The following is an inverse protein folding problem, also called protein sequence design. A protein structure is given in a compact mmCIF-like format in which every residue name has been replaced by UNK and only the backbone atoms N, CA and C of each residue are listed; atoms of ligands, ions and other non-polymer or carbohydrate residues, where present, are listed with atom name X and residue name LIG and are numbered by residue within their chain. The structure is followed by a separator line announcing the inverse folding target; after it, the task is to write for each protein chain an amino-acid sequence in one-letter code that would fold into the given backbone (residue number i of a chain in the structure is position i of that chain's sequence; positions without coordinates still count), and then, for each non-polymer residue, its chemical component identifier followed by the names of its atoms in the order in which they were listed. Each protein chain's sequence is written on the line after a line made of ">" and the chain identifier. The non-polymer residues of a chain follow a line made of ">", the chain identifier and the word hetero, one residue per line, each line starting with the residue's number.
data_IF_219502113891
#
_entry.id   IF_219502113891
#
_cell.length_a   1.000
_cell.length_b   1.000
_cell.length_c   1.000
_cell.angle_alpha   90.00
_cell.angle_beta   90.00
_cell.angle_gamma   90.00
#
_symmetry.space_group_name_H-M   'P 1'
#
loop_
_entity.id
_entity.type
_entity.pdbx_description
1 polymer ?
#
# COMPACT_ATOMS: atom_id res chain seq x y z
N UNK A 1 12.04 14.89 24.91
CA UNK A 1 11.59 16.05 24.15
C UNK A 1 11.78 15.04 22.92
N UNK A 2 10.11 15.42 21.99
CA UNK A 2 10.32 14.70 20.70
C UNK A 2 11.29 15.82 20.05
N UNK A 3 11.93 15.53 18.55
CA UNK A 3 12.96 16.05 18.03
C UNK A 3 12.15 17.22 17.23
N UNK A 4 12.85 18.16 16.55
CA UNK A 4 12.22 18.91 15.54
C UNK A 4 11.73 17.62 14.33
N UNK A 5 12.55 17.42 14.02
CA UNK A 5 12.06 16.14 12.69
C UNK A 5 11.16 15.50 13.10
N UNK A 6 11.04 14.82 14.34
CA UNK A 6 9.76 14.19 14.70
C UNK A 6 8.47 14.78 14.61
N UNK A 7 8.43 16.23 15.13
CA UNK A 7 7.64 16.67 15.11
C UNK A 7 7.00 17.17 14.04
N UNK A 8 7.80 17.72 12.50
CA UNK A 8 7.41 17.40 11.22
C UNK A 8 7.04 16.04 10.36
N UNK A 9 7.58 15.22 11.04
CA UNK A 9 6.99 13.79 10.65
C UNK A 9 5.55 14.26 10.33
N UNK A 10 5.17 14.12 11.91
CA UNK A 10 3.70 14.33 12.23
C UNK A 10 2.65 15.59 11.67
N UNK A 11 3.70 16.20 11.12
CA UNK A 11 2.61 17.49 10.88
C UNK A 11 2.20 17.68 9.14
N UNK A 12 0.83 17.33 9.34
CA UNK A 12 0.53 17.37 8.23
C UNK A 12 0.69 18.93 7.00
N UNK A 13 0.25 19.17 5.94
CA UNK A 13 0.43 20.08 5.21
C UNK A 13 -0.62 20.97 5.25
N UNK A 14 -1.81 20.76 5.67
CA UNK A 14 -3.14 21.69 6.54
C UNK A 14 -2.64 22.64 7.89
N UNK A 15 -1.49 22.17 8.29
CA UNK A 15 -1.03 23.03 9.28
C UNK A 15 -0.26 23.84 9.52
N UNK A 16 0.34 24.96 10.43
CA UNK A 16 0.73 25.96 9.56
C UNK A 16 2.78 25.69 9.79
N UNK A 17 3.26 26.01 9.11
CA UNK A 17 5.18 25.54 9.52
C UNK A 17 5.77 24.30 8.10
N UNK A 18 6.45 23.96 8.65
CA UNK A 18 7.31 22.82 7.87
C UNK A 18 6.53 21.58 8.20
N UNK A 19 5.79 21.02 7.11
CA UNK A 19 5.13 19.69 6.78
C UNK A 19 6.14 18.32 6.69
N UNK A 20 4.99 17.14 6.66
CA UNK A 20 5.51 15.78 6.28
C UNK A 20 6.21 15.44 5.08
N UNK A 21 5.86 16.47 4.05
CA UNK A 21 5.64 15.96 2.19
C UNK A 21 6.76 15.43 1.67
N UNK A 22 8.03 16.31 2.35
CA UNK A 22 9.09 15.69 2.33
C UNK A 22 9.95 14.71 2.55
N UNK A 23 9.22 14.53 4.12
CA UNK A 23 9.89 13.07 4.69
C UNK A 23 8.84 11.93 4.10
N UNK A 24 7.53 11.91 3.77
CA UNK A 24 6.88 10.99 3.32
C UNK A 24 7.88 10.62 2.01
N UNK A 25 8.37 11.80 0.84
CA UNK A 25 8.95 11.36 -0.38
C UNK A 25 10.43 10.45 0.18
N UNK A 26 10.94 10.63 1.07
CA UNK A 26 12.01 10.14 1.30
C UNK A 26 11.72 8.27 2.24
N UNK A 27 11.08 8.86 2.92
CA UNK A 27 10.16 7.61 3.60
C UNK A 27 9.26 6.07 2.81
N UNK A 28 8.97 7.11 1.60
CA UNK A 28 8.33 5.90 0.70
C UNK A 28 9.93 4.69 -0.11
N UNK A 29 10.81 5.88 -0.36
CA UNK A 29 11.98 5.35 -1.17
C UNK A 29 12.43 4.14 -0.06
N UNK A 30 12.37 4.50 1.00
CA UNK A 30 13.35 3.50 2.60
C UNK A 30 12.38 2.56 2.55
N UNK A 31 10.79 2.55 2.87
CA UNK A 31 9.94 1.95 2.68
C UNK A 31 10.34 0.72 1.08
N UNK A 32 10.11 0.96 0.73
CA UNK A 32 10.16 0.44 -0.64
C UNK A 32 11.50 -0.62 -0.94
N UNK A 33 12.74 0.28 -0.75
CA UNK A 33 13.45 -0.94 -0.83
C UNK A 33 13.72 -1.47 0.79
N UNK A 34 13.25 -1.75 1.51
CA UNK A 34 13.63 -2.65 2.73
C UNK A 34 12.63 -3.85 2.51
N UNK A 35 11.71 -3.80 2.24
CA UNK A 35 10.54 -4.66 1.84
C UNK A 35 11.04 -5.20 0.31
N UNK A 36 11.36 -4.47 -0.75
CA UNK A 36 12.01 -5.08 -1.89
C UNK A 36 12.81 -5.89 -1.06
N UNK A 37 13.77 -5.88 -0.33
CA UNK A 37 14.91 -6.72 -0.16
C UNK A 37 15.08 -7.93 0.69
N UNK A 38 13.93 -8.14 1.79
CA UNK A 38 13.10 -8.59 2.57
C UNK A 38 12.28 -9.74 1.70
N UNK A 39 11.78 -9.62 0.64
CA UNK A 39 11.49 -10.08 -0.18
C UNK A 39 11.96 -10.82 -1.11
N UNK A 40 13.34 -10.38 -1.74
CA UNK A 40 13.90 -10.87 -2.37
C UNK A 40 14.62 -11.77 -1.16
N UNK A 41 15.11 -11.82 -0.23
CA UNK A 41 15.47 -12.98 0.92
C UNK A 41 14.85 -13.80 0.98
N UNK A 42 13.57 -13.18 1.46
CA UNK A 42 12.77 -14.70 1.73
C UNK A 42 12.48 -15.52 1.10
N UNK A 43 12.26 -15.08 -0.88
CA UNK A 43 11.34 -15.86 -1.90
C UNK A 43 12.58 -15.74 -2.75
N UNK A 44 13.53 -16.44 -3.02
CA UNK A 44 14.75 -16.67 -3.95
C UNK A 44 14.72 -17.46 -4.76
N UNK A 45 13.51 -18.00 -5.32
CA UNK A 45 13.30 -18.42 -5.99
C UNK A 45 11.57 -17.91 -6.63
N UNK A 46 11.24 -16.83 -6.56
CA UNK A 46 10.39 -16.04 -6.76
C UNK A 46 10.37 -15.68 -8.03
N UNK A 47 9.70 -15.16 -9.08
CA UNK A 47 9.30 -14.53 -10.38
C UNK A 47 9.45 -12.83 -9.91
N UNK A 48 10.53 -11.94 -10.77
CA UNK A 48 10.41 -10.83 -10.34
C UNK A 48 8.76 -10.45 -10.42
N UNK A 49 7.55 -10.68 -11.38
CA UNK A 49 6.33 -10.16 -11.65
C UNK A 49 5.58 -10.60 -10.31
N UNK A 50 6.10 -11.88 -9.52
CA UNK A 50 5.69 -12.08 -8.05
C UNK A 50 5.81 -11.31 -7.44
N UNK A 51 7.29 -10.98 -6.85
CA UNK A 51 7.43 -9.74 -6.11
C UNK A 51 7.33 -8.82 -6.74
N UNK A 52 7.31 -8.00 -7.21
CA UNK A 52 6.23 -6.83 -7.37
C UNK A 52 5.04 -6.85 -7.37
N UNK A 53 4.26 -7.88 -7.44
CA UNK A 53 3.03 -7.58 -7.12
C UNK A 53 2.77 -8.03 -5.90
N UNK A 54 3.59 -8.78 -4.99
CA UNK A 54 3.65 -8.95 -3.30
C UNK A 54 3.95 -7.33 -2.69
N UNK A 55 5.05 -6.59 -2.99
CA UNK A 55 5.83 -5.40 -2.67
C UNK A 55 4.37 -4.23 -2.98
N UNK A 56 3.48 -4.81 -4.23
CA UNK A 56 2.27 -3.24 -4.76
C UNK A 56 1.47 -3.82 -3.35
N UNK A 57 0.98 -5.19 -3.32
CA UNK A 57 0.23 -5.46 -2.14
C UNK A 57 0.38 -4.96 -1.09
N UNK A 58 1.70 -4.82 -0.15
CA UNK A 58 2.50 -4.87 1.21
C UNK A 58 2.76 -3.13 1.35
N UNK A 59 3.05 -2.15 0.26
CA UNK A 59 3.38 -1.00 0.31
C UNK A 59 2.20 0.03 -0.67
N UNK A 60 0.87 -0.37 -0.13
CA UNK A 60 -0.22 0.75 -0.41
C UNK A 60 -0.26 1.12 0.40
N UNK A 61 -1.40 2.09 -0.02
CA UNK A 61 -2.14 3.03 1.24
C UNK A 61 -2.99 2.04 2.15
N UNK A 62 -4.17 1.66 1.49
CA UNK A 62 -4.66 0.69 2.59
C UNK A 62 -3.83 0.20 3.82
N UNK A 63 -3.26 -0.58 3.42
CA UNK A 63 -2.23 -1.25 4.20
C UNK A 63 -1.14 -0.78 5.10
N UNK A 64 -0.52 0.80 4.70
CA UNK A 64 -0.05 1.82 5.22
C UNK A 64 -0.81 2.86 6.27
N UNK A 65 -2.17 3.00 5.74
CA UNK A 65 -3.41 3.13 6.89
C UNK A 65 -3.84 2.45 7.79
N UNK A 66 -3.53 1.10 7.44
CA UNK A 66 -3.92 0.35 8.66
C UNK A 66 -3.25 0.05 9.80
N UNK A 67 -1.74 -0.05 9.57
CA UNK A 67 -0.59 -0.35 10.03
C UNK A 67 -0.40 0.65 10.93
N UNK A 68 -0.73 1.81 10.59
CA UNK A 68 -0.85 3.49 11.06
C UNK A 68 -1.79 3.30 12.49
N UNK A 69 -3.14 2.87 11.65
CA UNK A 69 -4.14 2.57 12.72
C UNK A 69 -3.66 1.82 14.49
N UNK A 70 -3.03 0.81 13.91
CA UNK A 70 -2.29 -0.19 14.31
C UNK A 70 -1.64 1.09 15.85
N UNK A 71 -0.76 1.51 15.31
CA UNK A 71 0.38 2.09 15.97
C UNK A 71 -0.75 3.41 16.88
N UNK A 72 -1.47 4.01 16.58
CA UNK A 72 -2.63 5.28 16.74
C UNK A 72 -2.10 5.87 16.60
N UNK A 73 -1.38 6.50 15.14
CA UNK A 73 -0.42 7.50 14.73
C UNK A 73 -1.40 8.34 14.57
N UNK A 74 -2.65 8.26 13.94
CA UNK A 74 -3.49 9.84 14.25
C UNK A 74 -4.12 10.17 15.30
N UNK A 75 -3.78 9.86 16.64
CA UNK A 75 -3.75 10.41 17.70
C UNK A 75 -2.63 11.48 17.95
N UNK A 76 -1.62 11.07 16.97
CA UNK A 76 -1.00 12.17 17.70
C UNK A 76 -0.27 13.30 16.08
N UNK A 77 -1.12 12.98 15.12
CA UNK A 77 -0.91 13.95 14.13
C UNK A 77 -1.42 15.48 14.52
N UNK A 78 -0.61 16.42 13.68
CA UNK A 78 -0.64 17.74 13.85
C UNK A 78 -1.42 18.24 12.29
N UNK A 79 -2.84 18.59 12.67
CA UNK A 79 -3.76 18.71 11.49
C UNK A 79 -3.97 20.35 11.78
N UNK A 80 -4.66 21.09 10.47
CA UNK A 80 -4.94 22.18 10.54
C UNK A 80 -6.17 21.74 10.87
N UNK A 81 -6.81 23.44 11.41
CA UNK A 81 -8.34 22.85 12.36
C UNK A 81 -9.51 22.53 11.51
N UNK A 82 -9.25 22.80 10.05
CA UNK A 82 -10.29 22.87 9.15
C UNK A 82 -10.10 20.97 9.00
N UNK A 83 -8.59 20.17 8.47
CA UNK A 83 -8.60 19.24 8.52
C UNK A 83 -9.32 18.50 9.68
N UNK A 84 -8.25 19.11 11.00
CA UNK A 84 -9.19 18.17 11.99
C UNK A 84 -10.43 18.11 12.36
N UNK A 85 -11.21 19.26 12.09
CA UNK A 85 -13.11 18.88 12.27
C UNK A 85 -13.72 18.10 11.05
N UNK A 86 -13.06 18.03 10.07
CA UNK A 86 -13.07 17.04 8.65
C UNK A 86 -13.18 15.47 8.80
N UNK A 87 -12.35 15.22 10.15
CA UNK A 87 -11.86 13.89 10.75
C UNK A 87 -10.38 13.12 10.29
N UNK A 88 -9.93 13.89 9.20
CA UNK A 88 -8.35 13.67 8.91
C UNK A 88 -7.69 12.77 9.01
N UNK A 89 -7.45 13.43 10.50
CA UNK A 89 -6.85 12.03 11.86
C UNK A 89 -7.21 10.63 11.14
N UNK A 90 -8.16 10.04 10.80
CA UNK A 90 -8.14 8.59 10.32
C UNK A 90 -8.95 8.58 8.55
N UNK A 91 -8.24 9.43 8.02
CA UNK A 91 -7.93 9.20 6.11
C UNK A 91 -7.10 8.67 6.30
N UNK A 92 -7.41 7.26 5.23
CA UNK A 92 -6.25 6.74 5.10
C UNK A 92 -5.22 7.31 4.46
N UNK A 93 -5.06 8.08 3.21
CA UNK A 93 -3.76 8.66 2.56
C UNK A 93 -3.42 9.42 3.68
N UNK A 94 -4.08 10.33 4.34
CA UNK A 94 -2.84 11.01 5.61
C UNK A 94 -2.32 10.27 6.42
N UNK A 95 -3.16 8.88 7.12
CA UNK A 95 -2.90 8.05 7.82
C UNK A 95 -0.88 7.30 7.16
N UNK A 96 -1.12 7.02 6.13
CA UNK A 96 -0.38 6.74 5.38
C UNK A 96 0.81 7.63 5.03
N UNK A 97 0.52 8.37 4.47
CA UNK A 97 1.54 9.40 4.21
C UNK A 97 2.50 9.91 5.63
N UNK A 98 1.36 9.64 6.89
CA UNK A 98 2.26 10.19 7.67
C UNK A 98 3.15 8.82 8.61
N UNK A 99 2.80 8.03 8.10
CA UNK A 99 3.59 6.37 8.52
C UNK A 99 4.82 6.67 7.45
N UNK A 100 4.78 6.56 6.35
CA UNK A 100 5.78 7.30 5.44
C UNK A 100 7.13 8.22 5.86
N UNK A 101 6.29 9.57 6.51
CA UNK A 101 7.37 10.26 6.90
C UNK A 101 7.98 9.97 8.42
N UNK A 102 7.34 9.13 9.03
CA UNK A 102 7.55 8.59 10.52
C UNK A 102 8.97 7.64 9.64
N UNK A 103 8.96 6.85 8.92
CA UNK A 103 10.08 6.17 8.37
C UNK A 103 11.13 6.81 8.05
N UNK A 104 10.65 7.95 7.32
CA UNK A 104 11.63 9.00 7.01
C UNK A 104 12.35 9.66 7.64
N UNK A 105 11.79 10.05 8.72
CA UNK A 105 12.09 10.71 9.67
C UNK A 105 13.22 9.25 11.01
N UNK A 106 12.60 8.53 10.83
CA UNK A 106 13.93 7.24 11.38
C UNK A 106 15.10 7.19 10.65
N UNK A 107 14.70 7.36 9.79
CA UNK A 107 16.49 7.15 8.64
C UNK A 107 16.92 8.11 8.82
N UNK A 108 16.32 9.53 8.74
CA UNK A 108 17.02 10.83 8.87
C UNK A 108 17.69 10.58 10.22
N UNK A 109 17.65 10.40 11.00
CA UNK A 109 17.78 10.55 12.78
C UNK A 109 18.80 9.48 13.46
N UNK A 110 18.29 8.23 12.81
CA UNK A 110 18.92 6.66 13.09
C UNK A 110 19.27 6.19 11.41
N UNK A 111 19.26 6.17 11.06
CA UNK A 111 19.63 5.91 9.66
C UNK A 111 19.08 4.04 9.43
N UNK A 112 19.41 4.18 7.91
CA UNK A 112 19.09 2.64 7.42
C UNK A 112 18.46 1.64 8.42
N UNK A 113 19.63 0.82 9.27
CA UNK A 113 19.56 -0.27 10.34
C UNK A 113 18.28 0.07 11.24
N UNK A 114 18.07 1.05 11.69
CA UNK A 114 17.04 1.37 12.82
C UNK A 114 16.00 1.13 11.94
N UNK A 115 15.95 1.87 10.88
CA UNK A 115 14.00 1.92 9.87
C UNK A 115 14.26 0.84 9.29
N UNK A 116 15.24 -0.39 9.10
CA UNK A 116 14.92 -2.02 8.81
C UNK A 116 14.04 -2.47 9.68
N UNK A 117 14.70 -2.06 11.39
CA UNK A 117 14.35 -2.75 12.41
C UNK A 117 12.81 -2.57 12.60
N UNK A 118 12.07 -1.33 12.48
CA UNK A 118 10.84 -0.63 12.67
C UNK A 118 9.97 -1.07 11.64
N UNK A 119 10.86 -0.72 10.52
CA UNK A 119 9.57 -1.31 9.12
C UNK A 119 8.98 -3.22 9.27
N UNK A 120 9.96 -3.89 9.64
CA UNK A 120 10.15 -5.29 9.72
C UNK A 120 9.69 -5.70 10.93
N UNK A 121 9.78 -4.88 12.48
CA UNK A 121 8.90 -5.16 13.34
C UNK A 121 6.88 -4.89 12.76
N UNK A 122 6.95 -4.08 12.12
CA UNK A 122 5.14 -3.53 12.16
C UNK A 122 4.98 -4.04 10.70
N UNK A 123 5.25 -4.64 9.91
CA UNK A 123 5.04 -5.52 8.72
C UNK A 123 5.14 -7.27 8.87
N UNK A 124 5.76 -7.25 10.39
CA UNK A 124 6.20 -8.83 11.12
C UNK A 124 5.11 -9.93 10.33
N UNK A 125 3.33 -9.66 10.89
CA UNK A 125 2.22 -10.53 10.61
C UNK A 125 1.93 -10.30 9.50
N UNK A 126 2.13 -9.17 8.36
CA UNK A 126 1.98 -9.31 6.67
C UNK A 126 3.22 -10.28 5.98
N UNK A 127 4.39 -9.96 6.72
CA UNK A 127 5.28 -10.61 6.02
C UNK A 127 5.35 -12.49 6.09
N UNK A 128 4.62 -13.03 7.52
CA UNK A 128 4.68 -14.09 7.71
C UNK A 128 3.35 -14.52 7.07
N UNK A 129 2.68 -14.12 6.65
CA UNK A 129 1.60 -14.48 5.64
C UNK A 129 1.39 -13.97 4.42
N UNK A 130 1.90 -14.17 3.58
CA UNK A 130 1.91 -13.47 1.94
C UNK A 130 0.79 -14.31 1.54
N UNK A 131 0.51 -13.89 0.37
CA UNK A 131 -0.61 -14.47 -0.39
C UNK A 131 0.23 -15.07 -1.13
N UNK A 132 -0.39 -16.01 -1.96
CA UNK A 132 0.29 -16.69 -3.26
C UNK A 132 0.13 -16.05 -4.60
N UNK A 133 1.01 -16.60 -5.47
CA UNK A 133 1.09 -15.95 -6.66
C UNK A 133 -0.43 -15.67 -7.40
N UNK A 134 -0.81 -16.94 -7.03
CA UNK A 134 -2.34 -17.02 -7.79
C UNK A 134 -3.45 -16.31 -6.99
N UNK A 135 -3.28 -15.92 -5.89
CA UNK A 135 -3.58 -15.14 -4.96
C UNK A 135 -3.73 -13.38 -5.55
N UNK A 136 -2.75 -13.13 -5.78
CA UNK A 136 -2.39 -11.60 -6.24
C UNK A 136 -2.49 -11.69 -7.80
N UNK A 137 -2.79 -12.62 -8.64
CA UNK A 137 -3.45 -11.92 -9.89
C UNK A 137 -5.12 -11.95 -10.27
N UNK A 138 -5.27 -10.49 -10.69
CA UNK A 138 -6.77 -10.25 -10.92
C UNK A 138 -7.39 -11.69 -11.56
N UNK A 139 -8.89 -12.33 -11.45
CA UNK A 139 -9.11 -13.29 -11.95
C UNK A 139 -9.39 -13.59 -13.53
N UNK A 140 -9.22 -12.42 -14.52
CA UNK A 140 -9.53 -12.21 -15.51
C UNK A 140 -7.88 -13.27 -16.17
N UNK A 141 -6.83 -12.53 -15.63
CA UNK A 141 -5.21 -12.91 -16.33
C UNK A 141 -5.71 -14.15 -15.63
N UNK A 142 -5.94 -14.65 -14.37
CA UNK A 142 -5.82 -15.49 -13.89
C UNK A 142 -6.35 -17.21 -15.22
N UNK A 143 -7.57 -16.90 -15.63
CA UNK A 143 -8.51 -17.52 -16.24
C UNK A 143 -8.13 -17.53 -17.75
N UNK A 144 -7.12 -16.33 -17.89
CA UNK A 144 -6.49 -16.12 -19.66
C UNK A 144 -5.14 -16.87 -19.80
N UNK A 145 -4.32 -17.21 -18.31
CA UNK A 145 -3.14 -17.81 -18.41
C UNK A 145 -3.26 -18.81 -18.34
N UNK A 146 -4.92 -19.90 -17.15
CA UNK A 146 -5.16 -20.90 -17.09
C UNK A 146 -5.41 -21.64 -18.75
N UNK A 147 -6.04 -21.07 -19.60
CA UNK A 147 -6.26 -21.39 -20.97
C UNK A 147 -5.27 -21.87 -21.94
N UNK A 148 -4.23 -20.56 -21.90
CA UNK A 148 -2.99 -20.63 -22.70
C UNK A 148 -2.52 -21.79 -22.22
N UNK A 149 -2.14 -21.78 -21.11
CA UNK A 149 -1.10 -23.12 -20.38
C UNK A 149 -1.18 -24.73 -21.01
N UNK A 150 -2.93 -24.49 -21.35
CA UNK A 150 -3.58 -25.76 -22.05
C UNK A 150 -3.53 -25.62 -23.74
N UNK A 151 -3.16 -24.07 -24.34
CA UNK A 151 -3.29 -24.43 -25.94
C UNK A 151 -4.54 -23.63 -26.58
N UNK A 152 -5.36 -23.31 -25.59
CA UNK A 152 -6.96 -23.11 -25.62
C UNK A 152 -6.76 -21.27 -26.32
N UNK A 153 -7.65 -21.14 -26.92
CA UNK A 153 -7.88 -19.71 -26.83
C UNK A 153 -8.05 -18.86 -25.47
N UNK A 154 -7.82 -17.35 -25.97
CA UNK A 154 -8.09 -16.33 -24.72
C UNK A 154 -9.73 -16.35 -24.31
N UNK A 155 -9.72 -16.27 -23.61
CA UNK A 155 -11.58 -15.64 -22.88
C UNK A 155 -12.06 -14.49 -23.32
N UNK A 156 -12.71 -14.22 -24.55
CA UNK A 156 -13.76 -13.13 -24.80
C UNK A 156 -15.00 -12.63 -23.71
N UNK A 157 -14.94 -11.58 -23.53
CA UNK A 157 -16.04 -10.58 -22.74
C UNK A 157 -16.89 -9.89 -23.54
N UNK A 158 -18.17 -9.98 -23.56
CA UNK A 158 -19.14 -9.11 -24.12
C UNK A 158 -20.30 -8.48 -22.87
N UNK A 159 -20.50 -7.32 -22.90
CA UNK A 159 -21.30 -6.54 -22.11
C UNK A 159 -22.97 -6.89 -22.58
N UNK A 160 -23.55 -7.50 -21.60
CA UNK A 160 -24.84 -7.87 -22.09
C UNK A 160 -25.87 -6.70 -21.75
N UNK A 161 -25.18 -6.16 -20.60
CA UNK A 161 -26.42 -4.95 -20.33
C UNK A 161 -25.76 -4.37 -19.13
N UNK A 162 -26.53 -3.03 -19.32
CA UNK A 162 -26.47 -1.84 -18.10
C UNK A 162 -27.81 -1.67 -17.70
N UNK A 163 -27.91 -1.47 -16.24
CA UNK A 163 -29.44 -1.52 -15.66
C UNK A 163 -28.81 -0.45 -14.31
N UNK A 164 -30.02 -0.17 -13.96
CA UNK A 164 -30.04 0.88 -12.63
C UNK A 164 -29.63 2.52 -13.29
N UNK A 165 -29.41 3.57 -12.13
CA UNK A 165 -29.24 4.60 -12.56
C UNK A 165 -28.02 5.01 -12.71
N UNK A 166 -27.59 6.20 -13.14
CA UNK A 166 -26.41 6.53 -13.67
C UNK A 166 -24.83 6.68 -12.49
N UNK A 167 -25.57 6.64 -11.71
CA UNK A 167 -25.18 6.66 -10.40
C UNK A 167 -24.61 5.65 -9.48
N UNK A 168 -25.56 4.70 -9.95
CA UNK A 168 -26.22 3.06 -9.06
C UNK A 168 -25.84 2.27 -10.16
N UNK A 169 -24.91 2.06 -11.43
CA UNK A 169 -25.47 0.95 -12.34
C UNK A 169 -24.87 -0.64 -11.82
N UNK A 170 -25.60 -1.41 -12.36
CA UNK A 170 -25.16 -2.82 -12.40
C UNK A 170 -24.88 -2.98 -14.02
N UNK A 171 -23.51 -3.82 -14.41
CA UNK A 171 -23.41 -3.82 -15.39
C UNK A 171 -23.22 -5.52 -15.35
N UNK A 172 -23.81 -6.15 -16.58
CA UNK A 172 -23.73 -7.62 -16.37
C UNK A 172 -22.96 -8.14 -17.74
N UNK A 173 -21.76 -9.03 -17.54
CA UNK A 173 -20.61 -8.93 -18.49
C UNK A 173 -20.69 -10.87 -18.93
N UNK A 174 -21.10 -11.27 -20.18
CA UNK A 174 -20.39 -12.82 -20.51
C UNK A 174 -19.17 -13.05 -20.85
N UNK A 175 -18.57 -14.22 -20.31
CA UNK A 175 -17.73 -14.46 -20.56
C UNK A 175 -17.35 -16.30 -21.40
N UNK A 176 -17.08 -15.99 -22.75
CA UNK A 176 -17.05 -16.71 -23.68
C UNK A 176 -15.24 -17.38 -23.97
N UNK A 177 -15.81 -18.80 -23.38
CA UNK A 177 -14.28 -19.65 -24.00
C UNK A 177 -14.53 -20.56 -25.17
N UNK A 178 -13.95 -20.53 -26.03
CA UNK A 178 -13.79 -21.57 -27.46
C UNK A 178 -12.93 -22.41 -26.75
N UNK A 179 -13.82 -23.61 -26.97
CA UNK A 179 -13.13 -25.01 -26.12
C UNK A 179 -12.64 -25.61 -27.47
#
# INVERSE_FOLDING_TARGET
>A
MATDTFVRAITHRSANGQNNERMEFLGDSVLGLIITTELYRQMPRASEGYLSRLRASLVNENTLAQLSADLALGDFLRLGPGELKSGGFRRKSILADALEALIGCIYLEQGLEKSELFVLGIFKEKLANLPSEDALKDPKSRLQEFLQSRGHDIPDYELMGVEGEAHRQTFTAECRISV
#
